data_IF_769898097239
#
_entry.id   IF_769898097239
#
_cell.length_a   1.000
_cell.length_b   1.000
_cell.length_c   1.000
_cell.angle_alpha   90.00
_cell.angle_beta   90.00
_cell.angle_gamma   90.00
#
_symmetry.space_group_name_H-M   'P 1'
#
loop_
_entity.id
_entity.type
_entity.pdbx_description
1 polymer ?
#
# COMPACT_ATOMS: atom_id res chain seq x y z
N UNK A 1 -30.48 -15.43 8.40
CA UNK A 1 -29.31 -15.41 7.22
C UNK A 1 -28.89 -13.90 8.00
N UNK A 2 -29.32 -12.56 8.59
CA UNK A 2 -29.00 -11.37 8.86
C UNK A 2 -27.81 -11.81 9.85
N UNK A 3 -28.15 -12.27 11.09
CA UNK A 3 -27.01 -12.82 12.55
C UNK A 3 -25.84 -13.16 11.81
N UNK A 4 -25.95 -14.42 10.96
CA UNK A 4 -24.93 -15.28 10.03
C UNK A 4 -23.86 -14.10 9.43
N UNK A 5 -24.54 -13.49 8.76
CA UNK A 5 -23.97 -12.14 7.79
C UNK A 5 -23.08 -11.13 9.29
N UNK A 6 -23.65 -10.56 9.79
CA UNK A 6 -23.33 -9.69 10.66
C UNK A 6 -22.42 -10.42 11.99
N UNK A 7 -22.09 -11.59 12.05
CA UNK A 7 -21.51 -12.37 13.36
C UNK A 7 -20.26 -13.57 11.83
N UNK A 8 -20.54 -13.18 10.97
CA UNK A 8 -19.52 -14.01 10.39
C UNK A 8 -18.99 -15.38 10.47
N UNK A 9 -20.66 -16.03 11.07
CA UNK A 9 -20.29 -17.82 11.46
C UNK A 9 -21.80 -18.02 11.28
N UNK A 10 -21.63 -19.24 11.71
CA UNK A 10 -23.29 -19.60 12.33
C UNK A 10 -23.64 -19.49 14.17
N UNK A 11 -24.85 -19.05 14.22
CA UNK A 11 -25.29 -18.49 14.99
C UNK A 11 -26.71 -19.35 15.78
N UNK A 12 -26.36 -19.64 17.11
CA UNK A 12 -27.54 -20.54 17.43
C UNK A 12 -29.07 -19.99 17.71
N UNK A 13 -29.61 -20.84 17.98
CA UNK A 13 -31.08 -20.67 17.99
C UNK A 13 -31.33 -19.99 19.66
N UNK A 14 -30.24 -19.65 20.22
CA UNK A 14 -30.00 -18.78 21.91
C UNK A 14 -30.18 -17.91 21.31
N UNK A 15 -29.12 -17.31 20.32
CA UNK A 15 -28.43 -16.34 19.37
C UNK A 15 -30.08 -15.56 19.44
N UNK A 16 -30.19 -16.60 17.77
CA UNK A 16 -31.43 -15.91 17.76
C UNK A 16 -32.60 -15.08 18.22
N UNK A 17 -33.13 -15.99 19.14
CA UNK A 17 -34.09 -15.86 20.03
C UNK A 17 -33.70 -14.69 21.35
N UNK A 18 -32.76 -14.56 21.53
CA UNK A 18 -31.91 -12.95 22.35
C UNK A 18 -31.85 -12.00 21.24
N UNK A 19 -31.98 -12.07 19.89
CA UNK A 19 -32.14 -10.68 19.28
C UNK A 19 -33.68 -10.82 18.92
N UNK A 20 -34.43 -11.76 18.65
CA UNK A 20 -35.88 -11.74 18.62
C UNK A 20 -36.34 -11.42 19.65
N UNK A 21 -36.46 -11.55 21.07
CA UNK A 21 -36.43 -10.80 22.03
C UNK A 21 -36.28 -9.37 22.19
N UNK A 22 -35.66 -8.57 21.78
CA UNK A 22 -35.87 -6.88 21.80
C UNK A 22 -37.33 -6.48 20.38
N UNK A 23 -37.49 -7.43 19.12
CA UNK A 23 -39.07 -6.84 18.55
C UNK A 23 -39.95 -7.44 19.56
N UNK A 24 -40.19 -8.75 19.87
CA UNK A 24 -41.37 -8.95 21.03
C UNK A 24 -41.48 -7.84 21.93
N UNK A 25 -40.36 -7.19 22.55
CA UNK A 25 -40.03 -6.16 23.80
C UNK A 25 -40.49 -5.08 23.29
N UNK A 26 -40.28 -4.37 22.37
CA UNK A 26 -40.82 -3.51 21.46
C UNK A 26 -42.38 -3.66 21.13
N UNK A 27 -42.94 -4.22 20.24
CA UNK A 27 -44.36 -4.93 20.07
C UNK A 27 -45.18 -5.28 21.47
N UNK A 28 -44.75 -4.69 22.78
CA UNK A 28 -45.49 -5.59 23.74
C UNK A 28 -45.41 -4.24 24.25
N UNK A 29 -44.64 -2.91 24.17
CA UNK A 29 -45.09 -1.73 24.60
C UNK A 29 -45.14 -1.07 23.41
N UNK A 30 -45.98 -1.71 22.36
CA UNK A 30 -46.74 -0.53 21.59
C UNK A 30 -45.84 0.15 20.40
N UNK A 31 -45.15 -0.36 19.99
CA UNK A 31 -44.19 -0.25 18.69
C UNK A 31 -44.80 -1.13 17.76
N UNK A 32 -44.37 -0.63 16.23
CA UNK A 32 -44.53 -1.48 15.36
C UNK A 32 -43.33 -2.56 15.42
N UNK A 33 -43.88 -3.58 14.51
CA UNK A 33 -42.90 -4.81 14.10
C UNK A 33 -41.85 -4.03 13.44
N UNK A 34 -41.53 -3.15 12.91
CA UNK A 34 -40.77 -2.69 11.66
C UNK A 34 -39.54 -1.88 13.52
N UNK A 35 -40.47 -1.27 14.11
CA UNK A 35 -39.56 -0.61 14.58
C UNK A 35 -38.99 -1.49 15.84
N UNK A 36 -39.33 -2.85 16.19
CA UNK A 36 -38.70 -3.76 16.96
C UNK A 36 -37.54 -4.11 15.73
N UNK A 37 -37.94 -4.05 14.76
CA UNK A 37 -36.63 -4.74 13.70
C UNK A 37 -35.33 -3.72 13.59
N UNK A 38 -35.67 -2.73 13.83
CA UNK A 38 -34.81 -1.58 13.53
C UNK A 38 -34.42 -1.88 15.17
N UNK A 39 -34.48 -2.22 16.31
CA UNK A 39 -34.18 -2.57 17.46
C UNK A 39 -32.96 -3.16 17.57
N UNK A 40 -33.06 -4.30 17.37
CA UNK A 40 -32.65 -5.65 16.93
C UNK A 40 -31.44 -5.14 16.11
N UNK A 41 -31.67 -4.42 15.11
CA UNK A 41 -30.62 -4.42 14.39
C UNK A 41 -29.50 -3.56 14.51
N UNK A 42 -30.19 -2.42 15.82
CA UNK A 42 -29.31 -1.65 16.24
C UNK A 42 -28.42 -2.67 17.60
N UNK A 43 -28.88 -3.03 18.10
CA UNK A 43 -28.51 -4.30 19.25
C UNK A 43 -27.19 -5.59 18.57
N UNK A 44 -27.70 -5.49 17.19
CA UNK A 44 -26.45 -6.18 16.46
C UNK A 44 -25.17 -5.32 15.79
N UNK A 45 -25.68 -4.57 15.43
CA UNK A 45 -24.45 -3.34 14.92
C UNK A 45 -23.58 -2.46 16.04
N UNK A 46 -24.28 -2.76 17.38
CA UNK A 46 -23.08 -2.55 18.58
C UNK A 46 -22.77 -3.74 19.47
N UNK A 47 -22.96 -5.04 18.85
CA UNK A 47 -22.70 -6.41 19.51
C UNK A 47 -21.32 -6.21 19.44
N UNK A 48 -20.58 -6.89 20.35
CA UNK A 48 -18.86 -7.24 20.22
C UNK A 48 -18.50 -8.07 19.23
N UNK A 49 -19.30 -8.89 18.68
CA UNK A 49 -19.34 -10.27 17.86
C UNK A 49 -19.61 -9.47 16.59
N UNK A 50 -19.67 -7.92 16.09
CA UNK A 50 -20.17 -7.24 14.69
C UNK A 50 -18.94 -6.47 15.00
N UNK A 51 -18.51 -5.79 15.91
CA UNK A 51 -17.86 -4.83 16.19
C UNK A 51 -16.13 -5.11 16.13
N UNK A 52 -15.91 -6.26 16.58
CA UNK A 52 -14.83 -6.74 16.15
C UNK A 52 -14.38 -7.99 15.56
N UNK A 53 -13.01 -8.24 15.35
CA UNK A 53 -13.10 -9.40 14.34
C UNK A 53 -12.61 -10.84 15.92
N UNK A 54 -13.41 -11.34 16.65
CA UNK A 54 -13.17 -12.58 17.27
C UNK A 54 -12.70 -13.44 17.43
N UNK A 55 -11.19 -13.50 17.16
CA UNK A 55 -10.83 -15.14 17.45
C UNK A 55 -10.91 -15.76 18.65
N UNK A 56 -11.90 -16.71 18.62
CA UNK A 56 -11.94 -16.91 20.22
C UNK A 56 -11.56 -18.01 20.39
N UNK A 57 -10.60 -18.42 21.58
CA UNK A 57 -10.36 -19.43 21.98
C UNK A 57 -10.59 -21.01 21.72
N UNK A 58 -10.24 -22.14 21.61
CA UNK A 58 -10.53 -23.28 21.01
C UNK A 58 -11.04 -23.79 22.32
N UNK A 59 -11.98 -24.88 22.46
CA UNK A 59 -12.39 -25.62 23.89
C UNK A 59 -11.24 -26.44 24.29
N UNK A 60 -10.01 -26.34 23.58
CA UNK A 60 -8.71 -27.28 23.80
C UNK A 60 -7.97 -26.27 25.32
N UNK A 61 -7.46 -27.45 26.02
CA UNK A 61 -6.69 -26.84 26.77
C UNK A 61 -5.71 -25.62 26.82
N UNK A 62 -5.10 -24.74 27.16
CA UNK A 62 -3.93 -24.02 27.12
C UNK A 62 -2.57 -24.94 26.72
N UNK A 63 -2.26 -25.33 25.84
CA UNK A 63 -1.27 -25.88 25.13
C UNK A 63 0.02 -25.32 25.20
N UNK A 64 0.16 -23.88 25.37
CA UNK A 64 1.12 -22.97 24.79
C UNK A 64 1.35 -23.13 23.43
N UNK A 65 1.74 -21.99 22.87
CA UNK A 65 2.26 -22.06 21.37
C UNK A 65 1.24 -21.26 20.34
N UNK A 66 0.88 -21.75 19.25
CA UNK A 66 0.22 -21.33 18.62
C UNK A 66 -1.12 -22.48 18.08
N UNK A 67 -2.63 -21.67 17.88
CA UNK A 67 -3.23 -22.56 17.35
C UNK A 67 -3.92 -22.61 16.24
N UNK A 68 -4.84 -23.09 15.42
CA UNK A 68 -5.45 -23.45 14.25
C UNK A 68 -6.61 -22.41 14.29
N UNK A 69 -6.94 -21.27 13.22
CA UNK A 69 -7.87 -20.72 13.33
C UNK A 69 -8.79 -21.82 13.17
N UNK A 70 -10.60 -21.86 13.40
CA UNK A 70 -11.49 -22.33 12.70
C UNK A 70 -11.41 -21.64 11.37
N UNK A 71 -12.53 -22.26 10.49
CA UNK A 71 -12.74 -21.50 9.15
C UNK A 71 -13.16 -20.59 9.21
N UNK A 72 -14.65 -20.13 9.92
CA UNK A 72 -15.10 -18.53 9.85
C UNK A 72 -14.36 -17.75 10.36
N UNK A 73 -13.02 -18.20 11.33
CA UNK A 73 -12.05 -17.19 11.53
C UNK A 73 -11.14 -17.10 10.22
N UNK A 74 -10.85 -18.06 9.67
CA UNK A 74 -10.05 -17.82 8.14
C UNK A 74 -11.06 -17.20 7.25
N UNK A 75 -12.33 -17.49 7.35
CA UNK A 75 -12.59 -17.02 5.69
C UNK A 75 -13.25 -15.30 6.29
N UNK A 76 -13.08 -15.02 8.05
CA UNK A 76 -12.73 -13.60 8.35
C UNK A 76 -11.62 -13.00 7.71
N UNK A 77 -10.58 -13.21 8.17
CA UNK A 77 -9.36 -12.98 7.36
C UNK A 77 -9.10 -13.00 6.10
N UNK A 78 -9.41 -14.04 5.62
CA UNK A 78 -9.31 -13.40 3.84
C UNK A 78 -10.12 -12.88 3.33
N UNK A 79 -11.22 -12.75 3.93
CA UNK A 79 -12.19 -11.47 3.49
C UNK A 79 -11.80 -9.70 3.34
N UNK A 80 -11.50 -9.82 4.96
CA UNK A 80 -11.02 -8.97 5.44
C UNK A 80 -9.73 -7.83 4.37
N UNK A 81 -8.53 -9.33 4.49
CA UNK A 81 -7.48 -8.80 3.59
C UNK A 81 -7.84 -8.74 2.07
N UNK A 82 -8.62 -9.39 1.30
CA UNK A 82 -8.43 -8.83 -0.02
C UNK A 82 -9.56 -7.83 -0.23
N UNK A 83 -10.76 -8.29 0.56
CA UNK A 83 -11.74 -7.29 0.19
C UNK A 83 -12.33 -5.85 0.67
N UNK A 84 -11.78 -6.04 2.11
CA UNK A 84 -11.70 -5.11 3.59
C UNK A 84 -13.67 -5.19 3.51
N UNK A 85 -14.05 -5.88 3.73
CA UNK A 85 -15.88 -6.75 3.94
C UNK A 85 -15.86 -7.83 4.33
N UNK A 86 -17.23 -7.65 4.73
CA UNK A 86 -17.68 -9.69 5.15
C UNK A 86 -17.16 -10.42 4.29
N UNK A 87 -17.16 -11.77 4.37
CA UNK A 87 -17.22 -13.07 3.90
C UNK A 87 -18.72 -13.45 2.76
N UNK A 88 -18.19 -13.64 1.90
CA UNK A 88 -19.65 -14.09 0.96
C UNK A 88 -19.61 -15.32 1.43
N UNK A 89 -21.21 -15.85 1.10
CA UNK A 89 -22.01 -17.11 0.99
C UNK A 89 -21.80 -17.72 0.73
N UNK A 90 -20.65 -18.04 -0.11
CA UNK A 90 -19.56 -19.11 -0.81
C UNK A 90 -18.73 -19.24 0.42
N UNK A 91 -17.70 -18.40 0.84
CA UNK A 91 -16.97 -18.35 1.70
C UNK A 91 -17.78 -18.70 3.16
N UNK A 92 -18.81 -18.32 3.45
CA UNK A 92 -19.41 -19.25 4.64
C UNK A 92 -19.53 -20.06 4.68
N UNK A 93 -20.03 -20.75 3.33
CA UNK A 93 -20.38 -22.13 3.32
C UNK A 93 -19.21 -23.39 3.41
N UNK A 94 -17.98 -22.65 2.49
CA UNK A 94 -16.82 -23.50 2.67
C UNK A 94 -16.39 -23.74 4.29
N UNK A 95 -16.75 -22.46 5.01
CA UNK A 95 -16.55 -22.14 6.60
C UNK A 95 -17.50 -23.28 7.38
N UNK A 96 -19.00 -23.53 7.04
CA UNK A 96 -19.56 -24.42 7.36
C UNK A 96 -19.27 -26.16 7.53
N UNK A 97 -19.11 -26.04 5.98
CA UNK A 97 -18.37 -27.44 5.87
C UNK A 97 -17.23 -27.76 5.90
N UNK A 98 -16.50 -26.96 7.06
CA UNK A 98 -15.02 -26.86 7.30
C UNK A 98 -13.51 -27.12 6.29
N UNK A 99 -13.82 -26.68 5.60
CA UNK A 99 -12.74 -26.60 4.43
C UNK A 99 -11.98 -25.98 3.90
N UNK A 100 -11.83 -24.20 4.76
CA UNK A 100 -11.28 -23.56 4.76
C UNK A 100 -9.85 -23.54 5.05
N UNK A 101 -9.91 -24.71 6.30
CA UNK A 101 -8.70 -25.11 6.36
C UNK A 101 -7.17 -25.88 5.71
N UNK A 102 -8.11 -26.30 4.48
CA UNK A 102 -7.54 -27.02 3.58
C UNK A 102 -6.22 -25.92 2.85
N UNK A 103 -5.33 -26.13 2.77
CA UNK A 103 -4.37 -24.89 1.74
C UNK A 103 -5.13 -24.46 0.80
N UNK A 104 -5.28 -25.72 -0.02
CA UNK A 104 -5.50 -25.88 -1.48
C UNK A 104 -6.92 -24.97 -1.81
N UNK A 105 -7.72 -25.15 -0.94
CA UNK A 105 -9.14 -24.78 -0.63
C UNK A 105 -8.88 -22.97 -0.51
N UNK A 106 -8.42 -22.68 0.32
CA UNK A 106 -8.12 -21.35 0.73
C UNK A 106 -7.43 -20.61 -0.13
N UNK A 107 -6.25 -21.18 -0.89
CA UNK A 107 -5.69 -20.67 -2.22
C UNK A 107 -6.57 -19.88 -3.43
N UNK A 108 -7.52 -21.10 -3.44
CA UNK A 108 -8.09 -21.33 -4.50
C UNK A 108 -9.39 -20.23 -4.56
N UNK A 109 -9.68 -19.73 -3.07
CA UNK A 109 -10.50 -18.98 -2.88
C UNK A 109 -9.85 -17.55 -2.78
N UNK A 110 -8.74 -17.27 -2.42
CA UNK A 110 -7.89 -15.80 -2.63
C UNK A 110 -8.06 -15.63 -3.76
N UNK A 111 -7.78 -16.55 -5.06
CA UNK A 111 -7.72 -16.59 -6.26
C UNK A 111 -8.78 -15.67 -7.44
N UNK A 112 -9.69 -16.22 -6.35
CA UNK A 112 -11.33 -16.17 -6.98
C UNK A 112 -11.38 -14.58 -6.65
N UNK A 113 -11.06 -13.90 -5.16
CA UNK A 113 -11.74 -13.06 -4.54
C UNK A 113 -10.87 -11.86 -5.40
N UNK A 114 -9.40 -12.42 -5.38
CA UNK A 114 -8.38 -11.41 -6.22
C UNK A 114 -9.31 -11.04 -7.78
N UNK A 115 -9.76 -11.97 -8.72
CA UNK A 115 -10.29 -11.82 -9.74
C UNK A 115 -11.89 -10.99 -9.55
N UNK A 116 -12.48 -11.00 -8.49
CA UNK A 116 -13.73 -10.18 -7.66
C UNK A 116 -13.87 -8.77 -8.16
N UNK A 117 -14.46 -8.01 -8.78
CA UNK A 117 -14.71 -6.53 -8.26
C UNK A 117 -14.43 -5.82 -7.11
N UNK A 118 -14.87 -6.60 -6.00
CA UNK A 118 -14.16 -6.41 -4.63
C UNK A 118 -12.95 -6.46 -3.95
N UNK A 119 -12.35 -6.87 -5.08
CA UNK A 119 -10.45 -6.31 -4.85
C UNK A 119 -10.17 -4.95 -5.07
N UNK A 120 -11.07 -4.80 -5.32
CA UNK A 120 -10.68 -2.99 -5.88
C UNK A 120 -10.34 -2.34 -4.38
N UNK A 121 -11.16 -3.01 -2.97
CA UNK A 121 -11.08 -2.39 -1.86
C UNK A 121 -9.19 -2.52 -1.30
N UNK A 122 -9.07 -3.88 -1.97
CA UNK A 122 -7.40 -4.28 -1.31
C UNK A 122 -6.25 -2.96 -2.28
N UNK A 123 -6.84 -2.52 -3.82
CA UNK A 123 -6.10 -1.34 -4.25
C UNK A 123 -6.07 -0.38 -3.35
N UNK A 124 -7.06 0.20 -3.13
CA UNK A 124 -7.34 1.84 -2.21
C UNK A 124 -7.13 1.57 -1.08
N UNK A 125 -7.03 0.70 -0.16
CA UNK A 125 -6.71 0.37 1.10
C UNK A 125 -5.52 0.19 1.24
N UNK A 126 -4.60 -1.34 0.35
CA UNK A 126 -3.58 -1.19 0.73
C UNK A 126 -2.39 0.18 -0.04
N UNK A 127 -2.37 -0.01 -1.25
CA UNK A 127 -1.78 0.64 -2.19
C UNK A 127 -1.84 2.41 -1.34
N UNK A 128 -2.96 2.68 -0.91
CA UNK A 128 -2.83 3.94 -0.60
C UNK A 128 -2.29 4.47 0.88
N UNK A 129 -2.52 3.26 1.81
CA UNK A 129 -1.24 3.32 2.75
C UNK A 129 0.16 3.39 2.64
N UNK A 130 0.51 1.74 1.62
CA UNK A 130 1.81 1.54 1.50
C UNK A 130 2.49 2.85 0.84
N UNK A 131 1.77 3.42 -0.32
CA UNK A 131 2.39 4.26 -1.04
C UNK A 131 2.37 5.80 -0.62
N UNK A 132 1.78 5.49 0.51
CA UNK A 132 1.33 7.01 1.18
C UNK A 132 0.15 8.39 0.33
N UNK A 133 -0.56 7.76 -0.65
CA UNK A 133 -1.30 8.49 -1.54
C UNK A 133 -2.33 8.83 -0.87
N UNK A 134 -2.84 8.49 0.29
CA UNK A 134 -3.63 9.24 1.19
C UNK A 134 -3.43 10.92 1.64
N UNK A 135 -1.84 10.95 2.00
CA UNK A 135 -1.31 12.29 1.94
C UNK A 135 -2.02 12.89 0.89
N UNK A 136 -2.42 12.72 -0.27
CA UNK A 136 -2.38 13.65 -1.54
C UNK A 136 -4.17 13.83 -1.34
N UNK A 137 -5.05 13.77 -0.45
CA UNK A 137 -6.06 13.45 -0.09
C UNK A 137 -5.77 14.97 1.34
N UNK A 138 -5.32 15.10 2.00
CA UNK A 138 -4.70 16.16 2.95
C UNK A 138 -4.22 17.39 2.22
N UNK A 139 -3.69 18.33 3.21
CA UNK A 139 -3.41 19.82 3.19
C UNK A 139 -1.88 19.53 3.07
N UNK A 140 -1.51 18.21 3.76
CA UNK A 140 -0.19 18.18 4.21
C UNK A 140 0.68 18.15 3.12
N UNK A 141 0.32 17.86 1.98
CA UNK A 141 0.96 17.75 0.49
C UNK A 141 0.32 18.38 -0.34
N UNK A 142 1.07 19.70 -0.42
CA UNK A 142 0.22 20.67 -1.86
C UNK A 142 1.16 21.61 -2.31
N UNK A 143 1.67 21.66 -3.10
CA UNK A 143 2.27 22.40 -4.60
C UNK A 143 1.74 23.34 -4.14
N UNK A 144 3.02 24.48 -4.07
CA UNK A 144 2.04 26.40 -3.90
C UNK A 144 1.64 26.26 -5.42
N UNK A 145 0.16 27.43 -5.10
CA UNK A 145 -0.43 27.13 -6.41
C UNK A 145 0.06 28.51 -7.17
N UNK A 146 1.00 29.01 -6.92
CA UNK A 146 1.23 30.29 -7.54
C UNK A 146 2.76 30.17 -8.15
N UNK A 147 3.44 28.53 -8.06
CA UNK A 147 4.30 28.20 -8.38
C UNK A 147 4.35 27.15 -9.49
N UNK A 148 3.31 26.27 -8.90
CA UNK A 148 2.57 24.78 -9.74
C UNK A 148 1.04 25.42 -10.20
N UNK A 149 0.02 26.57 -10.66
CA UNK A 149 -0.75 26.77 -11.01
C UNK A 149 -1.47 25.38 -11.61
N UNK A 150 -0.81 24.65 -12.27
CA UNK A 150 -1.60 23.60 -13.09
C UNK A 150 -1.82 22.35 -12.41
N UNK A 151 -1.44 22.36 -10.62
CA UNK A 151 -1.85 21.47 -9.95
C UNK A 151 -3.58 21.52 -9.28
N UNK A 152 -4.13 21.73 -10.36
CA UNK A 152 -5.50 21.74 -9.48
C UNK A 152 -5.95 20.64 -9.09
N UNK A 153 -7.06 20.88 -7.90
CA UNK A 153 -7.94 19.49 -7.65
C UNK A 153 -8.37 18.38 -8.67
N UNK A 154 -8.63 18.79 -9.73
CA UNK A 154 -8.65 18.07 -10.49
C UNK A 154 -7.77 17.01 -11.22
N UNK A 155 -6.87 17.87 -10.94
CA UNK A 155 -5.40 17.11 -11.76
C UNK A 155 -4.47 16.25 -10.38
N UNK A 156 -4.67 16.64 -9.25
CA UNK A 156 -4.54 15.93 -7.52
C UNK A 156 -5.58 15.02 -7.68
N UNK A 157 -6.69 14.53 -8.02
CA UNK A 157 -7.50 13.54 -8.04
C UNK A 157 -7.03 12.47 -8.96
N UNK A 158 -6.49 13.20 -10.51
CA UNK A 158 -6.13 11.73 -11.09
C UNK A 158 -4.67 11.83 -11.22
N UNK A 159 -3.68 12.41 -10.34
CA UNK A 159 -2.43 11.50 -10.26
C UNK A 159 -2.49 10.67 -9.16
N UNK A 160 -3.88 10.75 -7.91
CA UNK A 160 -3.89 9.78 -7.25
C UNK A 160 -3.96 8.49 -8.06
N UNK A 161 -5.36 8.99 -8.95
CA UNK A 161 -5.85 7.40 -9.69
C UNK A 161 -5.02 6.90 -10.63
N UNK A 162 -4.64 7.52 -11.18
CA UNK A 162 -3.50 7.05 -12.17
C UNK A 162 -2.71 5.87 -11.37
N UNK A 163 -1.93 6.28 -9.88
CA UNK A 163 -1.46 4.82 -9.31
C UNK A 163 -2.06 3.78 -8.78
N UNK A 164 -3.45 3.96 -8.41
CA UNK A 164 -4.15 2.84 -8.02
C UNK A 164 -4.57 1.94 -9.07
N UNK A 165 -4.85 2.37 -10.56
CA UNK A 165 -5.26 1.62 -11.70
C UNK A 165 -3.65 1.19 -12.08
N UNK A 166 -2.76 1.81 -12.10
CA UNK A 166 -1.46 1.23 -12.39
C UNK A 166 -1.25 -0.17 -11.26
N UNK A 167 -1.56 0.28 -9.68
CA UNK A 167 -1.54 -1.11 -8.99
C UNK A 167 -2.65 -2.14 -9.11
N UNK A 168 -3.66 -1.51 -9.68
CA UNK A 168 -4.65 -2.60 -9.80
C UNK A 168 -4.82 -3.00 -10.87
N UNK A 169 -3.83 -2.91 -12.24
CA UNK A 169 -3.75 -4.02 -13.39
C UNK A 169 -3.00 -4.63 -13.09
N UNK A 170 -1.84 -4.58 -11.78
CA UNK A 170 -1.02 -5.74 -11.14
C UNK A 170 -1.38 -6.91 -10.60
N UNK A 171 -2.76 -6.12 -9.87
CA UNK A 171 -3.26 -7.35 -9.00
C UNK A 171 -4.39 -7.91 -10.20
N UNK A 172 -4.76 -7.84 -10.94
CA UNK A 172 -5.76 -8.13 -11.41
C UNK A 172 -5.55 -8.66 -12.68
N UNK A 173 -4.49 -8.60 -13.20
CA UNK A 173 -4.08 -9.59 -14.48
C UNK A 173 -2.71 -10.31 -14.08
N UNK A 174 -2.96 -10.49 -12.81
CA UNK A 174 -1.65 -11.30 -11.86
C UNK A 174 -0.24 -10.84 -12.85
N UNK A 175 0.34 -9.87 -12.79
CA UNK A 175 1.18 -8.86 -13.41
C UNK A 175 2.22 -9.58 -12.57
N UNK A 176 3.43 -9.62 -12.85
CA UNK A 176 4.84 -9.74 -12.34
C UNK A 176 4.87 -8.11 -10.79
N UNK A 177 5.01 -8.48 -9.85
CA UNK A 177 5.49 -7.02 -9.00
C UNK A 177 6.23 -6.24 -9.52
N UNK A 178 7.48 -6.88 -10.04
CA UNK A 178 8.62 -5.82 -10.48
C UNK A 178 8.22 -5.17 -12.07
N UNK A 179 7.02 -5.12 -12.42
CA UNK A 179 6.29 -3.82 -12.57
C UNK A 179 6.24 -2.74 -12.07
N UNK A 180 6.36 -2.36 -10.49
CA UNK A 180 6.10 -1.39 -10.12
C UNK A 180 7.33 -0.51 -10.15
N UNK A 181 7.96 -1.27 -10.73
CA UNK A 181 9.56 -0.62 -10.21
C UNK A 181 9.76 -0.49 -12.16
N UNK A 182 9.73 -1.41 -12.93
CA UNK A 182 10.32 -1.25 -14.04
C UNK A 182 9.44 -1.20 -15.24
N UNK A 183 7.71 -0.68 -14.97
CA UNK A 183 6.89 -0.97 -15.85
C UNK A 183 6.54 -0.11 -17.09
N UNK A 184 7.02 0.26 -17.96
CA UNK A 184 7.13 1.37 -18.59
C UNK A 184 5.76 1.87 -19.10
N UNK A 185 4.71 1.55 -18.39
CA UNK A 185 3.23 2.00 -18.81
C UNK A 185 2.78 2.78 -17.49
N UNK A 186 1.66 3.52 -18.25
CA UNK A 186 0.69 4.09 -16.82
C UNK A 186 -1.03 3.92 -17.31
N UNK A 187 -1.63 4.49 -16.37
CA UNK A 187 -3.21 5.05 -17.17
C UNK A 187 -3.39 6.48 -16.84
N UNK A 188 -3.38 7.19 -18.29
CA UNK A 188 -3.45 8.37 -18.49
C UNK A 188 -4.78 8.90 -19.05
N UNK A 189 -5.39 10.03 -18.64
CA UNK A 189 -6.24 10.65 -19.23
C UNK A 189 -5.78 12.01 -20.01
N UNK A 190 -6.45 12.87 -20.27
CA UNK A 190 -5.87 13.89 -21.02
C UNK A 190 -5.32 15.18 -20.09
N UNK A 191 -5.34 15.27 -18.60
CA UNK A 191 -4.51 16.18 -18.15
C UNK A 191 -3.59 15.57 -17.95
N UNK A 192 -3.47 14.16 -17.18
CA UNK A 192 -1.80 13.10 -17.12
C UNK A 192 -0.71 13.66 -18.29
N UNK A 193 -1.68 12.80 -19.58
CA UNK A 193 -0.76 13.25 -20.73
C UNK A 193 -0.45 14.53 -21.40
N UNK A 194 -0.92 15.79 -20.76
CA UNK A 194 -0.60 16.91 -20.74
C UNK A 194 0.42 17.57 -19.46
N UNK A 195 0.11 16.64 -18.38
CA UNK A 195 1.64 17.04 -17.08
C UNK A 195 2.80 16.41 -17.74
N UNK A 196 2.58 15.46 -18.47
CA UNK A 196 3.51 14.20 -18.66
C UNK A 196 4.09 14.78 -20.16
N UNK A 197 3.20 15.57 -20.42
CA UNK A 197 4.04 16.14 -21.74
C UNK A 197 4.11 15.38 -23.22
N UNK A 198 3.38 13.73 -23.02
CA UNK A 198 3.09 12.97 -24.29
C UNK A 198 2.20 13.30 -25.05
N UNK A 199 1.86 12.94 -26.10
CA UNK A 199 0.67 12.57 -27.16
C UNK A 199 -0.13 11.70 -26.44
N UNK A 200 -1.15 11.74 -26.37
CA UNK A 200 -1.67 11.12 -25.22
C UNK A 200 -3.82 10.63 -25.49
N UNK A 201 -3.85 10.26 -24.53
CA UNK A 201 -5.38 9.96 -23.99
C UNK A 201 -5.59 11.62 -23.95
N UNK A 202 -7.12 12.23 -24.84
CA UNK A 202 -7.86 12.97 -24.37
C UNK A 202 -9.21 12.61 -23.64
N UNK A 203 -9.59 13.99 -22.69
CA UNK A 203 -10.79 13.73 -21.83
C UNK A 203 -10.17 13.13 -20.43
N UNK A 204 -11.37 12.84 -19.79
CA UNK A 204 -11.59 11.94 -18.34
C UNK A 204 -10.96 10.93 -18.33
N UNK A 205 -11.43 10.03 -19.67
CA UNK A 205 -11.14 8.98 -19.84
C UNK A 205 -9.74 8.49 -19.62
N UNK A 206 -9.60 7.22 -18.65
CA UNK A 206 -8.05 6.76 -18.17
C UNK A 206 -7.90 5.53 -19.12
N UNK A 207 -6.86 5.68 -19.72
CA UNK A 207 -6.67 4.70 -21.06
C UNK A 207 -5.18 4.37 -20.43
N UNK A 208 -4.53 3.32 -20.76
CA UNK A 208 -2.97 2.52 -20.82
C UNK A 208 -2.66 3.04 -21.39
N UNK A 209 -1.88 3.63 -21.49
CA UNK A 209 -0.40 4.36 -22.59
C UNK A 209 1.06 3.71 -22.17
N UNK A 210 1.32 3.14 -23.45
CA UNK A 210 3.28 3.00 -23.30
C UNK A 210 4.04 4.22 -22.93
N UNK A 211 4.78 3.89 -22.51
CA UNK A 211 6.02 5.01 -22.36
C UNK A 211 7.12 4.58 -23.23
N UNK A 212 7.49 5.51 -24.30
CA UNK A 212 8.83 5.11 -25.15
C UNK A 212 10.26 6.11 -24.53
N UNK A 213 10.22 6.74 -24.81
CA UNK A 213 11.50 8.08 -23.95
C UNK A 213 12.16 7.99 -22.95
N UNK A 214 11.70 6.67 -22.25
CA UNK A 214 12.99 6.28 -21.14
C UNK A 214 12.60 7.27 -19.74
N UNK A 215 11.59 8.62 -19.77
CA UNK A 215 11.63 9.52 -18.63
C UNK A 215 10.87 8.27 -17.39
N UNK A 216 9.66 7.63 -17.94
CA UNK A 216 8.67 7.30 -16.92
C UNK A 216 9.15 5.88 -17.19
N UNK A 217 8.92 4.86 -15.51
CA UNK A 217 8.77 3.58 -15.26
C UNK A 217 8.53 3.40 -13.86
N UNK A 218 7.43 2.49 -13.37
CA UNK A 218 6.98 2.22 -12.20
C UNK A 218 6.31 3.15 -11.87
N UNK A 219 6.01 3.13 -10.00
CA UNK A 219 5.54 4.17 -9.11
C UNK A 219 6.35 4.88 -9.25
N UNK A 220 8.10 5.13 -8.92
CA UNK A 220 8.33 5.75 -9.21
C UNK A 220 8.66 7.06 -9.49
N UNK A 221 8.32 7.27 -10.61
CA UNK A 221 8.37 8.18 -11.96
C UNK A 221 6.72 8.32 -12.11
N UNK A 222 6.04 8.26 -11.51
CA UNK A 222 4.40 8.62 -11.25
C UNK A 222 4.39 9.73 -10.46
N UNK A 223 3.34 11.12 -10.79
CA UNK A 223 3.30 12.23 -9.92
C UNK A 223 2.62 12.54 -8.87
N UNK A 224 2.05 11.39 -8.39
CA UNK A 224 1.64 10.91 -7.13
C UNK A 224 2.89 10.51 -6.18
N UNK A 225 3.72 10.14 -6.52
CA UNK A 225 5.09 9.50 -5.70
C UNK A 225 5.83 10.95 -5.34
N UNK A 226 6.34 11.61 -6.90
CA UNK A 226 7.11 12.93 -6.82
C UNK A 226 6.31 13.96 -6.51
N UNK A 227 5.04 13.90 -5.92
CA UNK A 227 4.49 15.21 -5.42
C UNK A 227 4.51 14.76 -3.80
N UNK A 228 4.50 13.70 -3.72
CA UNK A 228 4.27 13.27 -2.12
C UNK A 228 5.70 13.21 -0.92
N UNK A 229 6.56 13.29 -2.09
CA UNK A 229 8.34 13.47 -1.72
C UNK A 229 8.60 14.65 -1.89
N UNK A 230 8.41 15.72 -1.83
CA UNK A 230 8.52 17.12 -2.83
C UNK A 230 7.82 18.11 -1.61
N UNK A 231 8.63 19.36 -1.47
CA UNK A 231 7.89 20.42 -0.41
C UNK A 231 7.17 21.09 -1.27
N UNK A 232 6.10 22.05 -0.69
CA UNK A 232 5.11 22.95 -1.68
C UNK A 232 5.93 23.63 -2.84
N UNK A 233 6.90 24.40 -2.48
CA UNK A 233 8.05 25.41 -3.69
C UNK A 233 8.76 24.55 -3.81
N UNK A 234 9.45 23.68 -3.63
CA UNK A 234 10.75 22.49 -4.06
C UNK A 234 10.55 21.20 -4.04
N UNK A 235 11.56 20.21 -5.01
CA UNK A 235 12.06 19.08 -4.69
C UNK A 235 13.04 18.82 -3.42
N UNK A 236 12.92 17.29 -3.58
CA UNK A 236 13.58 16.92 -2.08
C UNK A 236 14.46 15.58 -2.54
N UNK A 237 15.43 15.68 -2.63
CA UNK A 237 16.13 14.41 -3.14
C UNK A 237 16.21 13.50 -1.54
N UNK A 238 16.27 14.55 -0.74
CA UNK A 238 16.26 13.76 0.76
C UNK A 238 15.23 12.62 0.69
N UNK A 239 13.84 13.19 0.66
CA UNK A 239 12.40 12.88 1.10
C UNK A 239 12.86 12.01 -0.38
N UNK A 240 12.83 11.88 -1.29
CA UNK A 240 13.00 10.94 -2.63
C UNK A 240 13.70 9.20 -2.31
N UNK A 241 14.73 9.90 -1.64
CA UNK A 241 15.89 8.78 -1.38
C UNK A 241 15.23 7.91 -0.45
N UNK A 242 14.76 8.85 1.05
CA UNK A 242 14.33 8.14 1.89
C UNK A 242 12.78 7.23 1.74
N UNK A 243 12.07 7.80 0.63
CA UNK A 243 10.72 7.33 0.50
C UNK A 243 11.20 5.48 0.03
N UNK A 244 12.20 5.60 -1.20
CA UNK A 244 12.50 4.59 -2.29
C UNK A 244 13.17 3.54 -1.02
N UNK A 245 13.81 3.89 -0.04
CA UNK A 245 14.74 2.83 0.12
C UNK A 245 13.11 2.34 1.39
N UNK A 246 12.62 3.37 2.55
CA UNK A 246 11.62 2.89 3.27
C UNK A 246 10.63 2.01 2.53
N UNK A 247 10.13 2.04 1.09
CA UNK A 247 8.86 2.08 0.84
C UNK A 247 9.21 0.88 -0.57
N UNK A 248 10.10 0.50 -1.01
CA UNK A 248 10.37 0.04 -1.95
C UNK A 248 11.96 -0.95 -1.16
N UNK A 249 12.72 -0.64 -1.06
CA UNK A 249 13.53 -1.43 -0.46
C UNK A 249 13.60 -2.13 0.93
N UNK A 250 13.11 -1.75 1.69
CA UNK A 250 12.69 -1.75 2.94
C UNK A 250 13.81 -2.12 3.83
N UNK A 251 14.93 -0.72 3.74
CA UNK A 251 15.99 -0.40 4.40
C UNK A 251 16.05 0.84 4.95
N UNK A 252 14.72 1.29 5.57
CA UNK A 252 14.27 2.73 5.97
C UNK A 252 15.34 3.22 6.86
N UNK A 253 15.48 4.83 6.58
CA UNK A 253 16.42 5.39 7.11
C UNK A 253 16.48 5.56 8.48
N UNK A 254 17.26 5.64 9.73
CA UNK A 254 17.04 5.64 11.18
C UNK A 254 16.33 7.00 10.97
N UNK A 255 15.84 7.22 12.17
CA UNK A 255 15.19 8.53 12.63
C UNK A 255 16.40 9.53 12.50
N UNK A 256 15.75 10.87 11.92
CA UNK A 256 16.64 12.01 11.94
C UNK A 256 17.24 12.52 13.67
N UNK A 257 18.10 13.25 13.91
CA UNK A 257 18.83 13.58 15.28
C UNK A 257 17.91 14.99 15.41
N UNK A 258 17.68 14.96 16.81
CA UNK A 258 16.17 15.82 17.31
C UNK A 258 17.01 16.95 16.63
N UNK A 259 17.51 17.49 16.38
CA UNK A 259 17.96 19.15 15.54
C UNK A 259 18.67 19.01 14.35
N UNK A 260 17.69 18.80 13.54
CA UNK A 260 18.07 18.76 11.91
C UNK A 260 17.91 20.63 11.78
N UNK A 261 19.21 20.82 11.25
CA UNK A 261 19.85 21.78 10.67
C UNK A 261 18.31 22.79 9.26
N UNK A 262 17.73 23.41 9.47
CA UNK A 262 17.02 23.82 7.86
C UNK A 262 18.02 24.02 7.06
N UNK A 263 17.43 23.76 6.04
CA UNK A 263 18.21 23.65 4.38
C UNK A 263 18.18 25.30 4.19
N UNK A 264 16.77 26.09 4.46
CA UNK A 264 17.19 27.52 4.51
C UNK A 264 18.13 28.24 4.53
N UNK A 265 18.65 28.24 5.89
CA UNK A 265 19.78 28.66 6.08
C UNK A 265 21.09 28.63 5.11
N UNK A 266 21.38 27.80 4.88
CA UNK A 266 21.80 27.80 3.26
C UNK A 266 21.51 28.07 1.92
N UNK A 267 20.25 27.78 1.93
CA UNK A 267 19.48 28.37 0.60
C UNK A 267 19.85 29.97 0.82
N UNK A 268 19.90 30.62 2.27
CA UNK A 268 19.70 31.87 2.29
C UNK A 268 20.81 32.38 1.99
N UNK A 269 22.09 31.57 2.47
CA UNK A 269 23.55 32.05 2.28
C UNK A 269 24.18 31.58 1.00
N UNK A 270 23.48 30.70 0.31
CA UNK A 270 23.80 30.76 -1.24
C UNK A 270 22.74 30.22 -2.30
N UNK A 271 22.21 31.59 -2.46
CA UNK A 271 20.89 31.73 -3.48
C UNK A 271 21.11 30.78 -5.04
N UNK A 272 22.21 31.47 -5.13
CA UNK A 272 22.78 31.23 -6.49
C UNK A 272 23.49 29.90 -7.03
N UNK A 273 23.45 29.18 -5.75
CA UNK A 273 23.91 27.66 -6.01
C UNK A 273 23.12 26.98 -6.55
N UNK A 274 23.28 25.65 -7.18
CA UNK A 274 22.44 25.04 -7.82
C UNK A 274 22.30 23.55 -6.12
N UNK A 275 20.67 23.14 -6.46
CA UNK A 275 20.37 22.31 -5.16
C UNK A 275 21.10 21.63 -4.59
N UNK A 276 22.03 21.00 -5.41
CA UNK A 276 22.95 19.77 -5.40
C UNK A 276 23.89 19.74 -4.55
N UNK A 277 24.57 21.43 -5.16
CA UNK A 277 25.68 22.13 -4.04
C UNK A 277 24.96 22.24 -3.05
N UNK A 278 24.27 23.06 -2.60
CA UNK A 278 23.51 23.42 -1.14
C UNK A 278 23.49 21.95 -0.74
N UNK A 279 22.64 21.01 -1.06
CA UNK A 279 22.85 19.92 -0.17
C UNK A 279 24.21 18.99 0.58
N UNK A 280 24.78 19.24 -0.58
CA UNK A 280 26.27 19.09 -0.47
C UNK A 280 26.84 19.56 0.74
N UNK A 281 26.67 21.14 0.80
CA UNK A 281 27.43 22.35 1.85
C UNK A 281 26.55 21.56 3.16
N UNK A 282 25.33 21.64 3.38
CA UNK A 282 24.19 21.43 4.31
C UNK A 282 24.70 20.13 5.12
N UNK A 283 24.91 19.04 4.12
CA UNK A 283 25.25 17.67 5.21
C UNK A 283 26.79 17.29 5.25
N UNK A 284 27.75 18.59 4.73
CA UNK A 284 29.42 18.83 5.75
C UNK A 284 29.45 17.90 6.83
N UNK A 285 28.59 17.96 7.87
CA UNK A 285 28.52 17.22 9.43
C UNK A 285 28.68 15.70 9.16
N UNK A 286 29.74 14.80 9.40
CA UNK A 286 29.64 13.67 9.64
C UNK A 286 28.53 12.83 9.94
N UNK A 287 27.99 13.12 10.70
CA UNK A 287 26.53 12.25 11.41
C UNK A 287 25.16 12.69 10.61
N UNK A 288 25.64 13.36 9.74
CA UNK A 288 24.50 13.47 8.56
C UNK A 288 24.81 12.86 7.33
N UNK A 289 26.06 12.91 7.02
CA UNK A 289 26.56 11.96 5.49
C UNK A 289 26.35 11.13 5.75
N UNK A 290 26.33 10.13 6.44
CA UNK A 290 26.29 8.50 6.44
C UNK A 290 25.36 8.11 5.78
N UNK A 291 24.10 8.55 6.10
CA UNK A 291 22.43 8.13 5.26
C UNK A 291 22.16 8.98 4.12
N UNK A 292 22.68 10.08 4.10
CA UNK A 292 22.09 10.82 3.06
C UNK A 292 23.39 10.48 2.01
N UNK A 293 24.84 10.02 2.04
CA UNK A 293 25.17 8.87 0.67
C UNK A 293 24.84 8.59 0.12
N UNK A 294 23.19 7.61 0.85
CA UNK A 294 22.28 7.14 0.12
C UNK A 294 21.03 7.84 -0.57
N UNK A 295 20.49 8.21 0.39
CA UNK A 295 19.38 9.17 -0.22
C UNK A 295 19.12 9.56 -1.24
N UNK A 296 20.23 10.99 -0.96
CA UNK A 296 20.21 12.39 -1.40
C UNK A 296 20.83 11.78 -3.08
N UNK A 297 22.10 10.91 -2.86
CA UNK A 297 21.87 10.16 -4.59
C UNK A 297 21.10 9.04 -5.34
N UNK A 298 20.00 8.58 -4.78
CA UNK A 298 18.55 8.33 -5.20
C UNK A 298 18.12 9.71 -5.75
N UNK A 299 17.78 10.47 -4.75
CA UNK A 299 16.75 11.45 -4.70
C UNK A 299 17.68 12.40 -5.65
N UNK A 300 18.58 12.56 -6.42
CA UNK A 300 19.17 13.27 -7.62
C UNK A 300 18.68 12.67 -9.14
N UNK A 301 18.93 11.25 -8.85
CA UNK A 301 18.46 10.64 -10.40
C UNK A 301 17.11 11.42 -10.52
N UNK A 302 15.96 11.27 -9.87
CA UNK A 302 15.13 11.75 -10.17
C UNK A 302 15.44 13.76 -10.33
N UNK A 303 16.00 14.66 -10.46
CA UNK A 303 15.95 15.87 -10.21
C UNK A 303 15.08 16.79 -11.72
N UNK A 304 15.36 15.99 -12.19
CA UNK A 304 14.18 16.11 -13.94
C UNK A 304 13.22 15.88 -13.55
N UNK A 305 12.38 15.71 -12.71
CA UNK A 305 10.90 15.70 -12.01
C UNK A 305 11.15 16.68 -11.61
N UNK A 306 9.92 17.98 -11.58
CA UNK A 306 9.60 18.83 -10.36
C UNK A 306 8.75 18.78 -9.19
N UNK A 307 8.50 19.65 -8.69
CA UNK A 307 7.48 18.92 -7.63
C UNK A 307 6.07 18.55 -7.90
N UNK A 308 5.58 18.71 -9.03
CA UNK A 308 4.06 18.20 -10.05
C UNK A 308 4.30 16.56 -10.80
N UNK A 309 5.69 16.00 -10.69
CA UNK A 309 6.20 14.74 -11.71
C UNK A 309 5.99 15.21 -12.93
N UNK A 310 6.26 16.72 -13.40
CA UNK A 310 6.49 17.58 -14.99
C UNK A 310 7.96 17.17 -14.86
N UNK A 311 8.16 16.95 -16.29
CA UNK A 311 10.19 16.90 -16.76
C UNK A 311 10.36 18.22 -16.47
N UNK A 312 11.71 18.57 -16.69
CA UNK A 312 12.52 19.36 -16.39
C UNK A 312 13.60 19.18 -16.94
N UNK A 313 14.62 20.05 -17.92
CA UNK A 313 16.43 20.05 -18.03
C UNK A 313 16.62 21.22 -16.92
N UNK A 314 15.78 21.95 -16.72
CA UNK A 314 16.77 23.13 -16.04
C UNK A 314 15.88 23.60 -14.35
N UNK A 315 16.85 23.92 -13.42
CA UNK A 315 16.07 24.21 -12.22
C UNK A 315 17.09 25.51 -11.75
N UNK A 316 16.41 26.72 -11.48
CA UNK A 316 17.05 27.55 -10.97
C UNK A 316 17.87 28.34 -11.80
N UNK A 317 17.63 28.17 -13.34
CA UNK A 317 18.21 28.67 -14.51
C UNK A 317 19.41 27.69 -14.45
N UNK A 318 19.45 26.90 -13.83
CA UNK A 318 20.82 25.85 -14.20
C UNK A 318 20.73 24.31 -14.52
N UNK A 319 21.44 23.89 -15.97
CA UNK A 319 20.89 22.31 -15.88
C UNK A 319 21.04 21.56 -14.94
N UNK A 320 19.86 20.59 -14.89
CA UNK A 320 19.85 19.73 -14.12
C UNK A 320 20.96 18.83 -14.39
N UNK A 321 21.95 18.69 -13.21
CA UNK A 321 23.23 17.16 -13.05
C UNK A 321 22.16 16.13 -12.30
N UNK A 322 21.52 14.62 -12.57
CA UNK A 322 21.08 13.79 -12.23
C UNK A 322 22.08 12.90 -12.52
N UNK A 323 23.42 12.55 -12.66
CA UNK A 323 24.57 11.80 -12.38
C UNK A 323 24.76 11.41 -11.17
N UNK A 324 24.58 10.30 -10.56
CA UNK A 324 25.36 9.97 -9.01
C UNK A 324 25.97 8.37 -8.86
N UNK A 325 25.97 8.23 -8.07
CA UNK A 325 27.05 7.02 -7.57
C UNK A 325 26.51 6.78 -6.50
N UNK A 326 26.25 5.35 -6.37
CA UNK A 326 25.57 4.91 -5.02
C UNK A 326 27.01 4.21 -3.71
N UNK A 327 26.83 3.95 -2.67
CA UNK A 327 28.28 3.54 -2.17
C UNK A 327 28.28 2.07 -2.22
N UNK A 328 27.70 1.32 -2.84
CA UNK A 328 27.63 0.12 -3.48
C UNK A 328 28.62 -0.02 -5.17
N UNK A 329 29.05 1.51 -5.29
CA UNK A 329 30.03 1.76 -6.77
C UNK A 329 29.00 1.91 -7.61
N UNK A 330 28.06 1.31 -8.07
CA UNK A 330 26.67 2.08 -8.93
C UNK A 330 26.55 3.43 -9.82
N UNK A 331 26.77 3.87 -10.46
CA UNK A 331 26.65 4.51 -10.94
C UNK A 331 25.45 4.78 -12.10
N UNK A 332 24.81 6.01 -12.19
CA UNK A 332 23.60 6.32 -12.76
C UNK A 332 23.47 7.40 -13.49
N UNK A 333 22.86 7.99 -14.43
CA UNK A 333 22.27 9.20 -14.91
C UNK A 333 20.43 9.65 -15.34
N UNK A 334 20.25 10.06 -14.27
CA UNK A 334 18.68 10.07 -14.18
C UNK A 334 18.00 8.86 -14.38
N UNK A 335 16.71 9.24 -14.40
CA UNK A 335 15.64 8.04 -13.69
C UNK A 335 15.97 6.72 -14.18
N UNK A 336 16.11 6.65 -15.64
CA UNK A 336 16.13 5.64 -16.57
C UNK A 336 17.13 4.49 -15.72
N UNK A 337 18.26 4.77 -15.90
CA UNK A 337 19.45 4.20 -15.46
C UNK A 337 19.36 3.99 -13.63
N UNK A 338 18.70 4.92 -12.72
CA UNK A 338 18.04 4.60 -11.55
C UNK A 338 17.17 3.21 -11.10
N UNK A 339 16.09 3.73 -12.49
CA UNK A 339 15.28 2.13 -12.43
C UNK A 339 16.04 1.29 -12.86
N UNK A 340 16.50 1.05 -13.57
CA UNK A 340 17.54 -0.43 -13.83
C UNK A 340 18.39 -1.20 -12.57
N UNK A 341 19.19 -0.28 -12.06
CA UNK A 341 19.58 -0.43 -10.74
C UNK A 341 18.56 -0.75 -9.43
N UNK A 342 17.39 -0.28 -9.49
CA UNK A 342 16.33 -0.60 -8.68
C UNK A 342 15.68 -2.58 -8.94
N UNK A 343 15.58 -2.32 -10.43
CA UNK A 343 15.23 -3.78 -10.88
C UNK A 343 16.15 -4.90 -10.45
N UNK A 344 17.32 -4.50 -10.72
CA UNK A 344 17.96 -5.08 -10.54
C UNK A 344 18.21 -5.73 -8.76
N UNK A 345 17.90 -5.27 -7.88
CA UNK A 345 18.00 -5.24 -6.77
C UNK A 345 16.02 -6.02 -6.47
N UNK A 346 15.34 -6.80 -7.28
CA UNK A 346 13.83 -6.86 -7.51
C UNK A 346 13.87 -8.08 -6.02
N UNK A 347 14.61 -8.68 -5.62
CA UNK A 347 14.25 -9.61 -4.31
C UNK A 347 14.36 -8.86 -3.01
N UNK A 348 15.10 -7.79 -2.88
CA UNK A 348 14.77 -6.82 -1.57
C UNK A 348 13.46 -6.46 -1.70
N UNK A 349 13.22 -5.94 -3.42
CA UNK A 349 11.65 -5.01 -3.36
C UNK A 349 10.54 -5.91 -3.23
N UNK A 350 10.66 -7.32 -3.63
CA UNK A 350 10.04 -8.81 -3.08
C UNK A 350 9.94 -9.16 -1.94
N UNK A 351 11.12 -8.90 -1.02
CA UNK A 351 10.76 -9.12 0.45
C UNK A 351 9.97 -7.38 0.96
N UNK A 352 10.05 -6.57 0.56
CA UNK A 352 9.82 -5.15 0.97
C UNK A 352 8.08 -5.43 0.83
N UNK A 353 7.78 -5.73 -0.62
CA UNK A 353 6.23 -5.88 -0.65
C UNK A 353 5.49 -6.67 0.23
N UNK A 354 6.15 -7.94 0.81
CA UNK A 354 5.83 -9.45 1.44
C UNK A 354 5.93 -8.81 2.41
N UNK A 355 6.66 -7.80 3.35
CA UNK A 355 6.18 -7.56 4.76
C UNK A 355 5.52 -6.82 4.94
N UNK A 356 5.22 -5.43 4.39
CA UNK A 356 4.01 -4.61 3.97
C UNK A 356 2.72 -5.28 3.82
N UNK A 357 2.73 -6.23 2.94
CA UNK A 357 1.19 -6.87 2.52
C UNK A 357 0.79 -8.05 3.78
N UNK A 358 2.13 -8.87 4.21
CA UNK A 358 1.64 -9.55 5.35
C UNK A 358 1.28 -8.35 6.51
N UNK A 359 1.99 -7.61 6.88
CA UNK A 359 1.50 -6.72 7.69
C UNK A 359 -0.23 -5.77 7.80
N UNK A 360 -0.31 -5.89 6.54
CA UNK A 360 -1.68 -5.44 6.02
C UNK A 360 -2.48 -6.52 6.16
N UNK A 361 -2.03 -7.86 5.56
CA UNK A 361 -2.99 -9.01 5.61
C UNK A 361 -3.56 -9.42 7.47
N UNK A 362 -2.21 -9.44 8.82
CA UNK A 362 -2.52 -9.62 9.91
C UNK A 362 -3.67 -8.27 10.75
N UNK A 363 -2.90 -7.00 10.21
CA UNK A 363 -3.70 -6.32 11.07
C UNK A 363 -2.04 -5.92 12.17
N UNK A 364 -1.15 -6.45 12.04
CA UNK A 364 0.13 -6.19 12.94
C UNK A 364 0.88 -5.94 13.05
N UNK A 365 2.11 -5.48 13.17
CA UNK A 365 3.35 -5.45 12.29
C UNK A 365 4.06 -6.60 12.99
N UNK A 366 5.15 -7.06 11.92
CA UNK A 366 5.91 -8.10 12.15
C UNK A 366 7.10 -8.62 12.81
N UNK A 367 7.37 -9.47 13.52
CA UNK A 367 7.87 -9.55 14.70
C UNK A 367 9.23 -11.00 13.90
N UNK A 368 10.28 -10.90 14.94
CA UNK A 368 11.64 -11.49 14.30
C UNK A 368 10.92 -13.10 13.99
N UNK A 369 10.35 -13.62 14.60
CA UNK A 369 9.81 -15.19 13.66
C UNK A 369 9.17 -15.32 12.86
N UNK A 370 8.35 -14.09 12.16
CA UNK A 370 7.68 -13.92 10.80
C UNK A 370 8.65 -13.98 9.81
N UNK A 371 10.06 -13.60 10.04
CA UNK A 371 11.37 -13.61 9.05
C UNK A 371 10.77 -14.73 8.18
N UNK A 372 11.09 -15.88 8.62
CA UNK A 372 11.02 -17.59 7.98
C UNK A 372 9.58 -17.64 7.12
N UNK A 373 8.80 -16.85 7.52
CA UNK A 373 7.60 -16.76 6.52
C UNK A 373 7.65 -15.94 5.50
N UNK A 374 8.46 -14.81 4.99
CA UNK A 374 8.90 -14.02 4.41
C UNK A 374 9.75 -14.31 3.42
N UNK A 375 10.75 -15.08 3.78
CA UNK A 375 12.07 -15.60 3.55
C UNK A 375 11.13 -17.00 2.27
N UNK A 376 10.23 -17.79 3.02
CA UNK A 376 9.74 -18.63 2.02
C UNK A 376 8.96 -18.06 0.74
N UNK A 377 8.09 -16.86 1.30
CA UNK A 377 7.37 -16.11 0.32
C UNK A 377 7.52 -15.52 -0.95
N UNK A 378 9.22 -14.72 -0.49
CA UNK A 378 10.05 -14.13 -1.73
C UNK A 378 10.63 -15.57 -2.40
N UNK A 379 10.87 -16.26 -2.08
CA UNK A 379 11.08 -17.80 -2.68
C UNK A 379 10.29 -18.59 -3.58
N UNK A 380 9.17 -18.31 -3.42
CA UNK A 380 8.05 -19.40 -4.07
C UNK A 380 7.52 -18.10 -5.10
N UNK A 381 7.50 -16.65 -4.66
CA UNK A 381 7.24 -15.64 -5.62
C UNK A 381 8.37 -16.14 -6.86
N UNK A 382 9.86 -15.61 -6.22
CA UNK A 382 10.46 -15.98 -7.85
C UNK A 382 10.34 -16.79 -8.45
N UNK A 383 10.18 -18.12 -7.84
CA UNK A 383 9.85 -19.40 -8.42
C UNK A 383 8.51 -19.17 -9.27
N UNK A 384 7.78 -18.69 -9.40
CA UNK A 384 6.47 -17.87 -9.75
C UNK A 384 6.14 -17.08 -10.65
N UNK A 385 7.56 -16.13 -11.46
CA UNK A 385 7.81 -15.26 -11.95
C UNK A 385 7.47 -14.23 -11.41
N UNK A 386 7.45 -13.78 -10.24
CA UNK A 386 7.30 -12.73 -9.03
C UNK A 386 5.89 -12.24 -9.88
N UNK A 387 4.36 -13.23 -9.78
CA UNK A 387 3.26 -12.81 -10.03
C UNK A 387 2.50 -12.32 -8.56
N UNK A 388 1.80 -11.53 -8.47
CA UNK A 388 1.07 -10.53 -7.37
C UNK A 388 0.67 -11.99 -6.47
N UNK A 389 -0.72 -12.65 -7.56
CA UNK A 389 -1.11 -14.04 -6.82
C UNK A 389 -0.45 -14.80 -5.98
N UNK A 390 1.30 -14.96 -6.36
CA UNK A 390 2.13 -15.82 -5.52
C UNK A 390 2.46 -15.39 -4.30
N UNK A 391 2.56 -14.14 -4.57
CA UNK A 391 2.77 -13.48 -3.41
C UNK A 391 1.66 -13.51 -2.08
N UNK A 392 0.01 -13.21 -2.66
CA UNK A 392 -1.16 -13.33 -1.80
C UNK A 392 -1.57 -15.07 -1.51
N UNK A 393 -1.24 -15.83 -2.40
CA UNK A 393 -1.26 -16.96 -1.66
C UNK A 393 -0.23 -17.98 -1.16
N UNK A 394 0.82 -17.20 -0.77
CA UNK A 394 1.72 -17.05 0.24
C UNK A 394 1.68 -16.70 1.37
N UNK A 395 0.70 -15.81 1.33
CA UNK A 395 -0.17 -14.91 2.69
C UNK A 395 -0.65 -16.04 3.52
N UNK A 396 -1.27 -16.19 2.68
CA UNK A 396 -2.50 -16.87 3.17
C UNK A 396 -2.21 -18.64 3.38
N UNK A 397 -1.75 -19.15 3.00
CA UNK A 397 -0.65 -20.28 3.44
C UNK A 397 -0.09 -20.61 4.15
N UNK A 398 0.51 -19.53 4.90
CA UNK A 398 1.25 -19.09 6.28
C UNK A 398 0.90 -19.50 7.40
N UNK A 399 1.62 -19.47 8.10
CA UNK A 399 1.43 -19.89 9.48
C UNK A 399 1.00 -18.94 10.47
N UNK A 400 1.00 -17.69 10.38
CA UNK A 400 0.85 -16.41 10.56
C UNK A 400 0.15 -15.75 10.35
N UNK A 401 -0.60 -16.32 9.46
CA UNK A 401 -2.36 -15.79 8.74
C UNK A 401 -3.11 -17.62 9.15
N UNK A 402 -2.38 -18.41 9.39
CA UNK A 402 -3.80 -19.57 9.34
C UNK A 402 -3.84 -19.64 10.94
N UNK A 403 -2.49 -19.18 11.76
CA UNK A 403 -2.41 -19.37 13.31
C UNK A 403 -2.51 -18.58 13.43
N UNK A 404 -3.32 -18.59 15.47
CA UNK A 404 -2.86 -17.24 16.21
C UNK A 404 -2.20 -17.98 17.77
N UNK A 405 -1.90 -16.63 17.91
CA UNK A 405 -0.97 -16.95 19.36
C UNK A 405 -2.37 -17.84 20.49
N UNK A 406 -1.86 -19.01 21.28
CA UNK A 406 -2.61 -19.50 22.14
C UNK A 406 -2.53 -18.46 23.60
N UNK A 407 -3.73 -17.62 23.91
CA UNK A 407 -4.46 -16.93 24.38
C UNK A 407 -3.91 -18.01 25.95
N UNK A 408 -3.74 -17.31 26.92
CA UNK A 408 -3.76 -17.79 28.45
C UNK A 408 -5.00 -17.35 29.06
N UNK A 409 -5.88 -18.57 29.10
CA UNK A 409 -7.35 -18.46 29.57
C UNK A 409 -7.53 -17.53 31.23
#
# INVERSE_FOLDING_TARGET
PLLRRAFRRTVTDDEVAAYAAFVQQAIEQGDSFERGMQIALQAVLVSPQFLFRVEAPGADEWTGGAESLNDFELATRLSYFLWSSLPDDELLSLAEAGKLRDVDVLQQQADRMLRDPKAQALIENFAGQWLGLRKLATNEVAPDPMLFPEYTPELRKDVWKETELFFGHIVREDRPITELIDGRYSFLNGRLAQLYGVEGPSGDEFKKFEFNDGRRSGVLTQASILTLTSYPERTSPVKRGEWVLTNLLGDAPPEPPPVVPALDATQSSHPDLPLREQLVLHRADPGCASCHKVMDEIGFGLENFDPIGRWRDQAGGHPIDAAAQLPSGESFNGPAELVEILAARREEFTRCLTEKLLTYALGRGLEYYDRCTVDRIVSQTQAADYRFSAVARGIVSSEPFRLRRAVEK
#
